data_IF_433004738154
#
_entry.id   IF_433004738154
#
_cell.length_a   1.000
_cell.length_b   1.000
_cell.length_c   1.000
_cell.angle_alpha   90.00
_cell.angle_beta   90.00
_cell.angle_gamma   90.00
#
_symmetry.space_group_name_H-M   'P 1'
#
loop_
_entity.id
_entity.type
_entity.pdbx_description
1 polymer ?
#
# COMPACT_ATOMS: atom_id res chain seq x y z
N UNK A 1 9.07 26.71 -1.81
CA UNK A 1 9.63 27.56 -1.64
C UNK A 1 8.54 28.70 -0.15
N UNK A 2 7.45 28.59 -0.94
CA UNK A 2 6.24 29.81 -0.28
C UNK A 2 6.38 29.30 1.18
N UNK A 3 6.04 27.87 1.04
CA UNK A 3 5.31 27.48 2.48
C UNK A 3 6.40 27.74 3.65
N UNK A 4 7.51 27.32 3.35
CA UNK A 4 8.72 27.40 4.09
C UNK A 4 9.15 28.86 4.61
N UNK A 5 8.55 29.82 3.68
CA UNK A 5 8.61 31.10 3.97
C UNK A 5 7.63 31.48 5.23
N UNK A 6 6.11 30.83 4.30
CA UNK A 6 4.88 31.47 5.51
C UNK A 6 5.25 31.16 6.71
N UNK A 7 5.23 30.30 6.97
CA UNK A 7 5.38 28.65 8.43
C UNK A 7 6.67 29.87 8.82
N UNK A 8 7.65 30.04 8.60
CA UNK A 8 8.86 30.89 9.62
C UNK A 8 8.37 32.46 9.64
N UNK A 9 7.83 33.09 8.83
CA UNK A 9 7.19 34.76 8.95
C UNK A 9 5.71 34.68 9.63
N UNK A 10 5.64 33.64 9.72
CA UNK A 10 3.90 33.34 10.40
C UNK A 10 2.67 34.09 10.27
N UNK A 11 3.12 34.52 8.86
CA UNK A 11 1.88 35.29 8.01
C UNK A 11 1.96 35.39 6.75
N UNK A 12 0.75 35.30 6.39
CA UNK A 12 0.94 35.58 4.82
C UNK A 12 -0.63 35.94 3.99
N UNK A 13 -0.53 36.63 2.67
CA UNK A 13 -1.60 37.57 2.13
C UNK A 13 -2.73 37.22 1.70
N UNK A 14 -2.81 35.52 1.73
CA UNK A 14 -3.62 34.88 1.31
C UNK A 14 -4.70 34.68 2.66
N UNK A 15 -5.74 34.97 2.92
CA UNK A 15 -6.62 34.58 3.71
C UNK A 15 -6.80 33.00 4.47
N UNK A 16 -7.25 32.52 3.24
CA UNK A 16 -6.86 31.11 3.51
C UNK A 16 -5.85 30.35 4.05
N UNK A 17 -4.36 30.77 3.43
CA UNK A 17 -3.31 30.09 4.24
C UNK A 17 -2.83 31.25 5.58
N UNK A 18 -3.85 31.85 5.61
CA UNK A 18 -3.79 32.61 7.18
C UNK A 18 -4.51 31.44 8.39
N UNK A 19 -5.61 31.03 7.71
CA UNK A 19 -6.10 30.49 8.66
C UNK A 19 -5.94 29.26 8.79
N UNK A 20 -5.50 28.66 7.72
CA UNK A 20 -4.89 27.38 8.40
C UNK A 20 -3.17 27.21 8.82
N UNK A 21 -2.77 28.48 8.78
CA UNK A 21 -1.34 28.73 9.60
C UNK A 21 -1.90 29.27 11.05
N UNK A 22 -3.13 29.55 11.24
CA UNK A 22 -3.49 29.74 12.52
C UNK A 22 -3.57 28.57 13.13
N UNK A 23 -4.52 27.65 12.46
CA UNK A 23 -4.43 26.08 12.75
C UNK A 23 -3.27 25.30 13.60
N UNK A 24 -2.84 25.14 12.45
CA UNK A 24 -1.09 24.60 12.66
C UNK A 24 -0.51 25.09 13.83
N UNK A 25 -0.13 26.67 13.93
CA UNK A 25 0.65 27.28 15.04
C UNK A 25 -0.58 27.17 16.59
N UNK A 26 -1.96 27.45 16.94
CA UNK A 26 -2.33 26.96 17.27
C UNK A 26 -2.22 24.96 18.50
N UNK A 27 -2.41 24.03 17.17
CA UNK A 27 -2.11 22.86 17.58
C UNK A 27 -0.47 22.56 17.83
N UNK A 28 0.50 23.48 17.21
CA UNK A 28 2.10 23.27 18.15
C UNK A 28 2.34 23.46 19.27
N UNK A 29 1.33 24.66 19.48
CA UNK A 29 1.31 25.17 20.99
C UNK A 29 0.51 24.51 21.83
N UNK A 30 -0.51 23.52 21.44
CA UNK A 30 -1.35 22.70 22.24
C UNK A 30 -0.55 21.57 23.04
N UNK A 31 0.48 21.12 21.52
CA UNK A 31 1.22 20.05 21.54
C UNK A 31 2.65 20.43 22.05
N UNK A 32 2.82 21.50 22.27
CA UNK A 32 4.55 21.77 23.07
C UNK A 32 5.42 21.66 21.96
N UNK A 33 5.45 21.77 20.52
CA UNK A 33 5.85 21.38 19.56
C UNK A 33 6.93 22.55 18.62
N UNK A 34 7.91 22.70 18.51
CA UNK A 34 9.17 23.69 17.76
C UNK A 34 9.03 23.41 16.65
N UNK A 35 8.18 23.71 15.57
CA UNK A 35 8.40 23.68 14.36
C UNK A 35 9.77 24.20 13.65
N UNK A 36 10.62 23.89 13.42
CA UNK A 36 11.70 24.14 12.40
C UNK A 36 11.59 23.87 11.00
N UNK A 37 10.77 24.53 10.28
CA UNK A 37 10.61 24.29 8.76
C UNK A 37 12.41 24.48 7.62
N UNK A 38 12.23 23.74 7.04
CA UNK A 38 13.60 23.73 6.34
C UNK A 38 13.38 23.25 4.80
N UNK A 39 13.93 23.79 4.16
CA UNK A 39 13.74 23.74 2.60
C UNK A 39 14.89 22.54 2.27
N UNK A 40 14.55 21.73 1.58
CA UNK A 40 14.83 20.94 0.68
C UNK A 40 14.65 20.85 -0.82
N UNK A 41 15.82 20.52 -1.64
CA UNK A 41 14.97 20.07 -3.60
C UNK A 41 14.04 19.06 -3.62
N UNK A 42 13.65 18.92 -4.48
CA UNK A 42 12.69 17.91 -4.25
C UNK A 42 13.59 16.59 -4.72
N UNK A 43 14.17 16.57 -5.23
CA UNK A 43 15.39 15.51 -5.88
C UNK A 43 16.12 15.07 -4.73
N UNK A 44 16.23 15.80 -3.59
CA UNK A 44 16.80 15.34 -2.25
C UNK A 44 16.03 15.28 -1.13
N UNK A 45 14.68 15.11 -1.24
CA UNK A 45 13.78 15.03 -0.33
C UNK A 45 13.29 13.50 0.10
N UNK A 46 13.06 12.76 1.09
CA UNK A 46 13.17 11.58 0.70
C UNK A 46 11.73 11.75 1.39
N UNK A 47 11.15 12.39 1.53
CA UNK A 47 9.45 12.10 1.45
C UNK A 47 9.08 12.49 0.34
N UNK A 48 9.05 12.82 -0.67
CA UNK A 48 9.04 13.48 -1.93
C UNK A 48 8.82 12.34 -2.51
N UNK A 49 9.83 11.10 -2.26
CA UNK A 49 8.99 9.70 -3.04
C UNK A 49 7.65 9.63 -2.54
N UNK A 50 7.26 9.52 -1.59
CA UNK A 50 6.38 9.21 -0.79
C UNK A 50 5.04 10.12 -1.17
N UNK A 51 5.31 11.40 -1.12
CA UNK A 51 4.36 12.43 -1.31
C UNK A 51 3.86 12.34 -2.94
N UNK A 52 4.73 11.52 -3.66
CA UNK A 52 4.53 11.74 -5.03
C UNK A 52 3.74 9.78 -5.67
N UNK A 53 3.81 9.31 -4.74
CA UNK A 53 3.44 8.11 -4.92
C UNK A 53 1.81 8.28 -4.26
N UNK A 54 1.42 9.26 -5.36
CA UNK A 54 -0.39 9.86 -6.26
C UNK A 54 -0.86 8.29 -6.73
N UNK A 55 -2.47 8.51 -6.28
CA UNK A 55 -2.73 7.70 -7.44
C UNK A 55 -2.42 7.20 -8.63
N UNK A 56 -1.74 7.84 -9.36
CA UNK A 56 -0.67 7.53 -10.77
C UNK A 56 -0.23 6.51 -10.88
N UNK A 57 0.25 6.11 -9.58
CA UNK A 57 0.92 4.88 -9.47
C UNK A 57 0.28 3.49 -9.08
N UNK A 58 -1.03 3.76 -8.94
CA UNK A 58 -1.69 3.13 -8.80
C UNK A 58 -2.56 1.20 -9.79
N UNK A 59 -1.76 0.39 -9.31
CA UNK A 59 -2.57 -0.57 -10.78
C UNK A 59 -3.04 -1.99 -9.36
N UNK A 60 -3.26 -2.69 -10.89
CA UNK A 60 -4.47 -3.98 -10.25
C UNK A 60 -3.81 -5.29 -11.04
N UNK A 61 -4.05 -6.57 -10.62
CA UNK A 61 -4.13 -7.45 -11.84
C UNK A 61 -5.13 -7.12 -12.79
N UNK A 62 -4.95 -7.73 -13.92
CA UNK A 62 -6.00 -7.71 -14.75
C UNK A 62 -7.50 -8.20 -14.38
N UNK A 63 -8.79 -7.97 -14.59
CA UNK A 63 -9.49 -8.43 -13.68
C UNK A 63 -10.06 -10.14 -13.82
N UNK A 64 -9.67 -10.41 -15.07
CA UNK A 64 -10.05 -11.44 -15.81
C UNK A 64 -8.78 -12.86 -14.58
N UNK A 65 -7.65 -12.58 -14.56
CA UNK A 65 -6.53 -12.68 -13.95
C UNK A 65 -6.82 -13.02 -12.11
N UNK A 66 -7.49 -11.98 -11.86
CA UNK A 66 -7.58 -11.42 -10.66
C UNK A 66 -8.82 -12.79 -10.06
N UNK A 67 -9.87 -12.17 -11.07
CA UNK A 67 -11.15 -13.32 -10.46
C UNK A 67 -10.83 -14.78 -10.55
N UNK A 68 -9.62 -15.11 -11.86
CA UNK A 68 -9.79 -16.57 -11.57
C UNK A 68 -8.41 -16.73 -9.99
N UNK A 69 -7.07 -16.16 -10.02
CA UNK A 69 -6.72 -16.34 -8.51
C UNK A 69 -7.49 -15.96 -7.55
N UNK A 70 -8.28 -15.40 -7.10
CA UNK A 70 -9.27 -15.30 -6.09
C UNK A 70 -10.08 -16.62 -5.87
N UNK A 71 -10.30 -17.12 -6.75
CA UNK A 71 -11.42 -18.52 -6.89
C UNK A 71 -10.16 -19.34 -6.58
N UNK A 72 -9.47 -19.21 -7.41
CA UNK A 72 -8.34 -20.77 -7.02
C UNK A 72 -7.63 -20.86 -5.68
N UNK A 73 -7.54 -18.85 -5.09
CA UNK A 73 -7.31 -19.11 -4.00
C UNK A 73 -7.70 -19.94 -2.71
N UNK A 74 -9.54 -19.24 -2.91
CA UNK A 74 -10.59 -19.18 -1.89
C UNK A 74 -10.59 -21.05 -1.63
N UNK A 75 -10.53 -21.65 -3.45
CA UNK A 75 -10.55 -23.24 -2.84
C UNK A 75 -9.34 -24.09 -2.36
N UNK A 76 -7.94 -23.33 -2.66
CA UNK A 76 -6.66 -23.67 -2.17
C UNK A 76 -6.75 -23.39 -0.23
N UNK A 77 -7.26 -22.47 -0.07
CA UNK A 77 -7.52 -22.09 1.04
C UNK A 77 -8.50 -22.25 2.08
N UNK A 78 -9.21 -23.10 1.77
CA UNK A 78 -11.04 -23.15 1.92
C UNK A 78 -11.25 -22.39 2.80
N UNK A 79 -10.86 -20.73 2.56
CA UNK A 79 -11.36 -19.77 3.13
C UNK A 79 -12.31 -18.59 1.76
N UNK A 80 -12.80 -18.31 1.99
CA UNK A 80 -13.57 -16.89 1.32
C UNK A 80 -12.39 -15.39 1.84
N UNK A 81 -12.08 -15.11 0.10
CA UNK A 81 -11.37 -13.50 0.93
C UNK A 81 -12.56 -12.45 1.34
N UNK A 82 -12.14 -12.39 2.92
CA UNK A 82 -12.60 -11.46 3.51
C UNK A 82 -12.34 -10.05 4.00
N UNK A 83 -11.01 -9.41 3.44
CA UNK A 83 -10.59 -8.13 3.73
C UNK A 83 -9.67 -8.39 2.36
N UNK A 84 -9.66 -6.69 1.75
CA UNK A 84 -8.50 -6.78 0.41
C UNK A 84 -7.64 -5.22 1.54
N UNK A 85 -6.14 -5.78 1.52
CA UNK A 85 -5.34 -4.77 3.11
C UNK A 85 -4.89 -3.83 1.94
N UNK A 86 -4.28 -3.98 0.85
CA UNK A 86 -4.12 -2.88 0.12
C UNK A 86 -4.83 -2.34 -0.93
N UNK A 87 -6.15 -1.37 -0.79
CA UNK A 87 -7.01 -1.16 -2.29
C UNK A 87 -7.72 0.31 -1.94
N UNK A 88 -8.45 0.37 -3.33
CA UNK A 88 -9.31 1.55 -3.64
C UNK A 88 -10.65 1.47 -3.57
N UNK A 89 -11.51 2.14 -3.28
CA UNK A 89 -13.33 1.48 -4.21
C UNK A 89 -12.83 1.05 -5.77
N UNK A 90 -11.95 1.60 -6.54
CA UNK A 90 -11.68 1.05 -7.92
C UNK A 90 -10.88 -0.29 -7.69
N UNK A 91 -10.51 -0.43 -7.04
CA UNK A 91 -9.23 -1.79 -6.81
C UNK A 91 -9.59 -3.06 -6.53
N UNK A 92 -10.67 -2.56 -4.92
CA UNK A 92 -10.87 -4.06 -3.82
C UNK A 92 -11.57 -4.92 -4.77
N UNK A 93 -11.29 -5.95 -4.09
CA UNK A 93 -11.74 -7.12 -4.71
C UNK A 93 -12.82 -7.85 -3.71
N UNK A 94 -13.47 -6.88 -2.71
CA UNK A 94 -14.87 -7.29 -1.45
C UNK A 94 -14.46 -5.81 -1.36
N UNK A 95 -16.07 -5.99 -0.39
CA UNK A 95 -16.51 -4.69 -0.01
C UNK A 95 -15.78 -3.94 1.65
N UNK A 96 -15.03 -5.21 2.38
CA UNK A 96 -13.78 -4.83 3.33
C UNK A 96 -12.65 -4.94 2.92
N UNK A 97 -11.97 -3.21 2.75
CA UNK A 97 -10.95 -2.85 2.19
C UNK A 97 -9.84 -1.77 2.90
N UNK A 98 -9.07 -1.95 3.36
CA UNK A 98 -8.17 -0.85 3.86
C UNK A 98 -7.98 0.31 2.28
N UNK A 99 -7.82 1.48 2.35
CA UNK A 99 -7.25 2.24 1.43
C UNK A 99 -6.48 3.20 2.25
N UNK A 100 -5.28 3.63 1.20
CA UNK A 100 -4.11 4.45 1.90
C UNK A 100 -5.09 5.86 1.62
N UNK A 101 -5.55 6.51 0.89
CA UNK A 101 -6.61 7.67 1.05
C UNK A 101 -7.61 7.44 1.99
N UNK A 102 -7.83 8.81 2.03
CA UNK A 102 -9.36 9.17 3.23
C UNK A 102 -10.46 8.55 2.28
N UNK A 103 -11.30 7.56 2.14
CA UNK A 103 -12.50 6.96 1.59
C UNK A 103 -13.42 6.63 2.53
N UNK A 104 -15.02 7.14 2.23
CA UNK A 104 -15.37 7.20 3.06
C UNK A 104 -16.04 5.01 3.65
N UNK A 105 -16.00 4.39 2.22
CA UNK A 105 -16.58 3.34 2.12
C UNK A 105 -15.15 2.48 3.00
N UNK A 106 -13.96 2.65 2.75
CA UNK A 106 -12.38 2.12 3.71
C UNK A 106 -12.68 1.88 5.13
N UNK A 107 -12.18 0.66 5.44
CA UNK A 107 -12.49 0.21 6.72
C UNK A 107 -11.31 1.06 7.43
N UNK A 108 -10.29 0.94 7.00
CA UNK A 108 -8.94 1.85 7.83
C UNK A 108 -8.18 2.72 6.57
N UNK A 109 -7.62 3.09 7.23
CA UNK A 109 -6.35 4.30 6.16
C UNK A 109 -5.38 3.72 6.02
N UNK A 110 -4.70 2.69 6.71
CA UNK A 110 -3.73 1.84 6.52
C UNK A 110 -3.78 0.37 7.03
N UNK A 111 -3.69 -0.51 6.14
CA UNK A 111 -3.52 -1.98 6.28
C UNK A 111 -2.74 -2.79 7.14
N UNK A 112 -1.77 -2.60 7.20
CA UNK A 112 -0.99 -2.46 8.15
C UNK A 112 -1.59 -2.48 9.53
N UNK A 113 -2.02 -1.36 9.81
CA UNK A 113 -2.72 -0.81 10.90
C UNK A 113 -4.17 -2.42 11.39
N UNK A 114 -4.41 -2.92 10.49
CA UNK A 114 -5.66 -4.08 11.01
C UNK A 114 -4.98 -4.86 11.53
N UNK A 115 -5.72 -5.67 12.69
CA UNK A 115 -5.50 -7.04 12.99
C UNK A 115 -6.13 -7.97 11.84
N UNK A 116 -5.18 -8.70 11.51
CA UNK A 116 -5.41 -10.01 10.20
C UNK A 116 -5.54 -11.06 10.85
N UNK A 117 -5.43 -11.35 12.04
CA UNK A 117 -5.74 -12.47 12.52
C UNK A 117 -7.50 -12.38 13.37
N UNK A 118 -8.39 -11.24 13.40
CA UNK A 118 -9.46 -11.34 13.50
C UNK A 118 -10.39 -11.19 12.23
N UNK A 119 -9.66 -11.56 11.12
CA UNK A 119 -10.60 -11.74 10.02
C UNK A 119 -11.11 -13.03 9.81
N UNK A 120 -12.86 -13.77 9.77
CA UNK A 120 -13.35 -14.59 9.44
C UNK A 120 -12.87 -15.59 8.05
N UNK A 121 -12.55 -14.66 7.12
CA UNK A 121 -11.67 -15.07 5.35
C UNK A 121 -10.11 -14.58 5.59
N UNK A 122 -9.60 -14.96 4.17
CA UNK A 122 -8.21 -14.80 4.16
C UNK A 122 -8.34 -13.64 3.48
N UNK A 123 -6.98 -12.64 3.66
CA UNK A 123 -6.63 -11.29 3.50
C UNK A 123 -6.15 -11.61 2.20
N UNK A 124 -6.57 -10.54 1.34
CA UNK A 124 -5.94 -10.09 0.18
C UNK A 124 -5.07 -8.85 0.10
N UNK A 125 -4.00 -9.33 -0.29
CA UNK A 125 -2.73 -8.54 0.13
C UNK A 125 -1.78 -7.97 -1.28
N UNK A 126 -2.43 -6.78 -2.03
CA UNK A 126 -2.02 -6.43 -3.21
C UNK A 126 -1.09 -4.94 -3.06
N UNK A 127 -0.27 -5.26 -2.45
CA UNK A 127 0.50 -4.13 -2.08
C UNK A 127 1.65 -3.04 -2.93
N UNK A 128 1.88 -1.98 -2.58
CA UNK A 128 2.87 -1.47 -2.71
C UNK A 128 4.40 -1.85 -2.41
N UNK A 129 4.91 -2.34 -2.84
CA UNK A 129 6.47 -3.51 -3.16
C UNK A 129 7.34 -2.48 -1.80
N UNK A 130 7.36 -1.67 -2.05
CA UNK A 130 8.10 -1.07 -0.90
C UNK A 130 7.75 -1.24 0.72
N UNK A 131 6.10 -2.22 0.77
CA UNK A 131 5.73 -2.31 1.81
C UNK A 131 5.90 -4.12 2.50
N UNK A 132 6.64 -4.74 1.21
CA UNK A 132 7.29 -5.37 1.33
C UNK A 132 7.50 -6.13 2.80
N UNK A 133 8.57 -5.51 3.14
CA UNK A 133 9.56 -5.91 4.25
C UNK A 133 8.92 -6.16 5.65
N UNK A 134 7.37 -5.14 5.87
CA UNK A 134 6.22 -4.87 6.78
C UNK A 134 5.51 -5.83 6.67
N UNK A 135 4.77 -5.70 5.52
CA UNK A 135 3.72 -6.87 5.56
C UNK A 135 4.24 -8.43 5.57
N UNK A 136 5.86 -8.91 5.17
CA UNK A 136 5.99 -10.24 5.82
C UNK A 136 6.35 -10.71 7.16
N UNK A 137 6.73 -9.37 7.71
CA UNK A 137 6.89 -9.68 8.83
C UNK A 137 5.61 -9.70 9.80
N UNK A 138 4.55 -9.07 9.71
CA UNK A 138 3.04 -9.01 10.27
C UNK A 138 2.72 -10.32 9.96
N UNK A 139 3.15 -11.29 8.79
CA UNK A 139 2.11 -12.45 8.12
C UNK A 139 2.98 -13.61 8.80
N UNK A 140 4.01 -13.51 9.73
CA UNK A 140 5.18 -14.08 10.36
C UNK A 140 4.67 -14.23 11.71
N UNK A 141 3.90 -12.68 12.47
CA UNK A 141 3.74 -12.41 13.28
C UNK A 141 2.02 -13.36 13.67
N UNK A 142 1.50 -12.78 12.32
CA UNK A 142 -0.12 -12.89 12.95
C UNK A 142 -0.64 -14.34 12.09
N UNK A 143 0.25 -14.72 11.45
CA UNK A 143 -0.05 -16.02 10.48
C UNK A 143 -1.60 -16.09 10.17
N UNK A 144 -2.38 -15.28 9.28
CA UNK A 144 -3.51 -14.99 9.00
C UNK A 144 -3.45 -16.20 7.71
N UNK A 145 -4.87 -16.58 7.05
CA UNK A 145 -4.70 -17.22 6.40
C UNK A 145 -4.87 -15.79 4.85
N UNK A 146 -3.98 -15.83 3.97
CA UNK A 146 -3.48 -14.89 3.23
C UNK A 146 -3.08 -15.36 1.28
N UNK A 147 -3.51 -14.22 0.86
CA UNK A 147 -2.79 -14.31 -0.52
C UNK A 147 -2.21 -12.47 -0.43
N UNK A 148 -0.93 -12.64 -1.10
CA UNK A 148 0.09 -12.23 -1.64
C UNK A 148 0.52 -12.08 -2.92
N UNK A 149 0.44 -10.77 -3.15
CA UNK A 149 1.17 -10.68 -4.34
C UNK A 149 2.43 -9.82 -4.23
N UNK A 150 3.34 -10.66 -5.06
CA UNK A 150 4.83 -9.90 -4.64
C UNK A 150 5.62 -10.14 -6.45
N UNK A 151 6.58 -9.37 -6.31
CA UNK A 151 7.68 -9.47 -7.52
C UNK A 151 8.39 -10.89 -6.98
N UNK A 152 9.00 -11.69 -8.31
CA UNK A 152 9.77 -12.32 -7.86
C UNK A 152 11.27 -12.28 -7.92
N UNK A 153 11.40 -11.18 -7.00
CA UNK A 153 12.83 -10.46 -6.35
C UNK A 153 13.75 -11.22 -5.89
N UNK A 154 14.35 -12.52 -6.08
CA UNK A 154 15.51 -13.50 -5.26
C UNK A 154 16.30 -12.46 -4.88
N UNK A 155 16.61 -11.34 -5.12
CA UNK A 155 18.19 -10.84 -4.48
C UNK A 155 17.60 -9.71 -3.34
N UNK A 156 16.40 -9.70 -3.79
CA UNK A 156 15.70 -8.89 -2.24
C UNK A 156 16.02 -8.92 -0.90
N UNK A 157 16.60 -8.03 -0.08
CA UNK A 157 16.60 -8.57 1.38
C UNK A 157 15.02 -9.10 1.78
N UNK A 158 14.32 -8.67 1.43
CA UNK A 158 12.97 -9.87 2.07
C UNK A 158 12.64 -11.04 1.38
N UNK A 159 13.63 -11.43 0.41
CA UNK A 159 13.47 -12.52 -0.39
C UNK A 159 13.01 -13.79 0.71
N UNK A 160 14.07 -13.91 1.22
CA UNK A 160 14.40 -15.49 2.15
C UNK A 160 13.37 -15.63 2.99
N UNK A 161 12.96 -14.26 3.77
CA UNK A 161 11.84 -14.10 5.02
C UNK A 161 10.44 -14.63 4.12
N UNK A 162 10.02 -13.88 3.08
CA UNK A 162 8.91 -14.80 2.17
C UNK A 162 8.92 -16.17 2.08
N UNK A 163 10.09 -16.64 1.55
CA UNK A 163 10.32 -18.29 1.15
C UNK A 163 9.87 -18.74 2.71
N UNK A 164 10.71 -18.34 3.85
CA UNK A 164 10.31 -19.03 5.41
C UNK A 164 8.82 -19.02 5.32
N UNK A 165 7.91 -18.11 5.31
CA UNK A 165 6.54 -18.07 5.57
C UNK A 165 5.78 -19.70 4.59
N UNK A 166 6.59 -19.99 4.13
CA UNK A 166 5.60 -21.78 3.36
C UNK A 166 4.68 -21.12 2.57
N UNK A 167 3.56 -21.59 1.99
CA UNK A 167 2.53 -21.95 1.24
C UNK A 167 2.92 -22.26 0.03
N UNK A 168 1.61 -22.33 -0.88
CA UNK A 168 0.94 -22.02 -2.16
C UNK A 168 2.09 -21.05 -2.98
N UNK A 169 3.24 -21.04 -3.93
CA UNK A 169 3.45 -20.15 -4.79
C UNK A 169 2.83 -20.20 -6.22
N UNK A 170 2.31 -19.91 -6.40
CA UNK A 170 1.61 -19.46 -7.94
C UNK A 170 2.25 -18.80 -9.10
N UNK A 171 3.03 -18.99 -9.79
CA UNK A 171 3.41 -18.12 -10.20
C UNK A 171 2.25 -16.97 -11.90
N UNK A 172 2.70 -16.22 -11.50
CA UNK A 172 1.66 -15.28 -12.39
C UNK A 172 2.33 -14.79 -14.03
N UNK A 173 0.95 -14.40 -14.74
CA UNK A 173 1.90 -14.06 -15.84
C UNK A 173 2.90 -12.57 -15.98
N UNK A 174 3.91 -12.22 -16.75
CA UNK A 174 4.52 -10.76 -16.30
C UNK A 174 4.14 -9.78 -16.61
N UNK A 175 4.50 -8.65 -15.81
CA UNK A 175 3.67 -7.72 -15.79
C UNK A 175 2.78 -7.12 -16.80
N UNK A 176 3.33 -7.16 -18.13
CA UNK A 176 2.74 -6.46 -19.32
C UNK A 176 1.59 -6.83 -19.61
N UNK A 177 1.58 -8.46 -19.04
CA UNK A 177 0.09 -9.42 -19.08
C UNK A 177 -0.86 -9.20 -18.04
N UNK A 178 -0.03 -9.06 -16.93
CA UNK A 178 -1.16 -9.53 -15.12
C UNK A 178 -1.38 -8.12 -15.02
N UNK A 179 -0.89 -6.94 -14.91
CA UNK A 179 -1.04 -5.51 -14.37
C UNK A 179 -1.74 -4.48 -15.60
N UNK A 180 -2.56 -3.93 -15.04
CA UNK A 180 -3.35 -2.71 -15.80
C UNK A 180 -3.33 -1.52 -14.75
N UNK A 181 -2.79 -0.27 -15.02
CA UNK A 181 -2.70 0.93 -14.29
C UNK A 181 -3.96 1.78 -14.50
N UNK A 182 -4.17 1.98 -13.48
CA UNK A 182 -5.72 2.57 -12.95
C UNK A 182 -5.83 4.27 -14.20
N UNK A 183 -4.78 4.71 -14.13
CA UNK A 183 -4.92 6.09 -14.78
C UNK A 183 -3.89 6.00 -16.28
N UNK A 184 -3.60 5.01 -16.49
CA UNK A 184 -2.95 4.79 -17.91
C UNK A 184 -1.86 4.93 -18.09
N UNK A 185 -0.97 5.63 -16.90
CA UNK A 185 0.72 6.01 -17.35
C UNK A 185 0.87 4.47 -16.56
N UNK A 186 2.47 4.86 -17.30
CA UNK A 186 3.28 3.12 -17.13
C UNK A 186 4.01 3.42 -15.58
N UNK A 187 3.52 2.33 -14.80
CA UNK A 187 3.52 2.10 -13.62
C UNK A 187 5.13 1.51 -12.95
N UNK A 188 5.44 2.29 -12.36
CA UNK A 188 6.97 2.10 -11.42
C UNK A 188 6.52 0.48 -10.43
N UNK A 189 7.08 -0.52 -10.46
CA UNK A 189 8.58 -0.97 -10.93
C UNK A 189 8.30 -1.52 -12.49
N UNK A 190 6.97 -1.74 -13.08
CA UNK A 190 6.71 -2.27 -14.46
C UNK A 190 6.67 -1.46 -15.86
N UNK A 191 7.52 -0.41 -15.68
CA UNK A 191 7.39 0.43 -17.06
C UNK A 191 8.33 -0.83 -17.99
N UNK A 192 9.16 -1.49 -17.64
CA UNK A 192 9.55 -2.87 -18.82
C UNK A 192 8.79 -3.57 -19.26
N UNK A 193 7.30 -3.85 -18.34
CA UNK A 193 6.51 -4.51 -18.64
C UNK A 193 7.02 -6.48 -18.61
N UNK A 194 8.26 -6.85 -17.52
CA UNK A 194 9.40 -7.44 -17.34
C UNK A 194 8.91 -8.12 -16.13
N UNK A 195 8.88 -7.45 -15.02
CA UNK A 195 8.87 -8.10 -13.91
C UNK A 195 8.09 -9.30 -13.37
N UNK A 196 8.25 -10.79 -13.22
CA UNK A 196 7.77 -11.66 -12.86
C UNK A 196 7.18 -11.72 -11.28
N UNK A 197 5.98 -11.93 -11.34
CA UNK A 197 4.90 -11.75 -10.07
C UNK A 197 4.36 -13.39 -9.33
N UNK A 198 4.77 -13.60 -8.59
CA UNK A 198 4.11 -14.64 -7.86
C UNK A 198 2.99 -14.23 -6.87
N UNK A 199 1.69 -15.29 -6.31
CA UNK A 199 0.98 -14.87 -5.64
C UNK A 199 1.42 -15.88 -4.65
N UNK A 200 1.79 -15.64 -3.53
CA UNK A 200 1.80 -16.79 -2.49
C UNK A 200 0.34 -17.20 -1.47
N UNK A 201 0.02 -18.07 -1.38
CA UNK A 201 -0.91 -18.23 -0.69
C UNK A 201 -0.21 -19.11 0.82
N UNK A 202 -1.13 -18.46 1.61
CA UNK A 202 -0.97 -18.87 3.09
C UNK A 202 -1.60 -19.25 4.03
N UNK A 203 -2.06 -20.53 4.44
CA UNK A 203 -3.08 -21.02 4.75
C UNK A 203 -3.62 -20.54 6.76
N UNK A 204 -3.89 -20.45 7.42
CA UNK A 204 -4.03 -20.01 8.65
C UNK A 204 -3.14 -21.20 9.58
N UNK A 205 -2.82 -20.91 10.69
CA UNK A 205 -1.80 -21.86 11.63
C UNK A 205 -0.74 -22.31 10.68
N UNK A 206 -0.31 -22.09 10.09
CA UNK A 206 1.25 -22.52 9.23
C UNK A 206 2.42 -22.81 10.50
#
# INVERSE_FOLDING_TARGET
MAVVHIIRAKTSRSAVLMAELRDLLDLLRELDIILLPKYIRSQLNPSDYFSRLTDRDAWMLRPRLRASLRRHAENVLQEPISLDAFACHQTAIVPRYASRHSEPAALAHDGLALDWTAEQGAVWICPPFALLPAIIQKLEDEKPAAVLIAPKWQMASWWPNLMRLGGLHVPLPRSKHAVISLHGHKVEPFLNGNVELIAVLLSRNR
#
